data_IF_543419517029
#
_entry.id   IF_543419517029
#
_cell.length_a   1.000
_cell.length_b   1.000
_cell.length_c   1.000
_cell.angle_alpha   90.00
_cell.angle_beta   90.00
_cell.angle_gamma   90.00
#
_symmetry.space_group_name_H-M   'P 1'
#
loop_
_entity.id
_entity.type
_entity.pdbx_description
1 polymer ?
#
# COMPACT_ATOMS: atom_id res chain seq x y z
N UNK A 1 -21.10 12.13 45.73
CA UNK A 1 -20.34 12.34 43.99
C UNK A 1 -20.73 10.94 43.25
N UNK A 2 -21.62 11.57 42.53
CA UNK A 2 -22.30 10.77 41.78
C UNK A 2 -21.66 10.51 40.45
N UNK A 3 -20.73 9.17 39.71
CA UNK A 3 -20.78 8.76 38.72
C UNK A 3 -22.10 7.98 37.92
N UNK A 4 -22.75 8.95 36.74
CA UNK A 4 -23.68 8.27 35.93
C UNK A 4 -22.51 9.01 35.08
N UNK A 5 -22.52 8.77 33.57
CA UNK A 5 -23.64 7.34 32.76
C UNK A 5 -22.96 7.11 31.51
N UNK A 6 -23.19 5.93 31.38
CA UNK A 6 -23.23 5.68 30.18
C UNK A 6 -22.90 6.00 28.56
N UNK A 7 -22.47 5.08 27.91
CA UNK A 7 -22.33 5.35 26.40
C UNK A 7 -21.34 4.34 25.62
N UNK A 8 -22.00 2.86 25.43
CA UNK A 8 -21.48 2.06 24.59
C UNK A 8 -21.33 2.73 23.45
N UNK A 9 -20.07 2.85 22.90
CA UNK A 9 -19.65 2.97 21.41
C UNK A 9 -18.62 1.71 21.05
N UNK A 10 -19.40 0.89 20.09
CA UNK A 10 -18.40 -0.32 19.17
C UNK A 10 -17.27 0.33 18.44
N UNK A 11 -15.85 0.58 19.22
CA UNK A 11 -15.01 1.02 18.87
C UNK A 11 -14.44 -0.39 17.80
N UNK A 12 -14.90 -0.58 16.34
CA UNK A 12 -14.61 -0.98 15.18
C UNK A 12 -12.67 -1.08 15.85
N UNK A 13 -12.07 -1.88 15.76
CA UNK A 13 -10.98 -2.03 16.09
C UNK A 13 -10.12 -1.37 14.92
N UNK A 14 -9.51 0.09 14.61
CA UNK A 14 -8.64 0.48 13.74
C UNK A 14 -8.36 1.35 14.70
N UNK A 15 -6.38 0.48 14.71
CA UNK A 15 -5.52 1.68 15.75
C UNK A 15 -5.17 3.01 14.63
N UNK A 16 -5.77 3.93 14.99
CA UNK A 16 -4.99 5.30 14.64
C UNK A 16 -3.49 5.32 15.20
N UNK A 17 -2.63 4.97 14.59
CA UNK A 17 -1.14 5.14 15.36
C UNK A 17 -0.74 7.03 14.87
N UNK A 18 -0.15 7.01 15.89
CA UNK A 18 0.66 8.61 15.91
C UNK A 18 1.58 8.84 14.86
N UNK A 19 2.06 8.02 14.44
CA UNK A 19 3.70 8.31 13.55
C UNK A 19 3.04 8.48 12.19
N UNK A 20 2.61 9.68 12.22
CA UNK A 20 3.17 10.40 10.73
C UNK A 20 4.58 10.14 10.33
N UNK A 21 4.47 10.29 8.90
CA UNK A 21 5.94 10.33 8.36
C UNK A 21 5.89 11.55 7.05
N UNK A 22 7.04 12.11 6.94
CA UNK A 22 7.57 12.90 5.97
C UNK A 22 7.84 12.46 4.83
N UNK A 23 6.49 12.34 4.13
CA UNK A 23 6.45 11.57 2.71
C UNK A 23 7.11 12.17 1.35
N UNK A 24 7.71 13.50 1.46
CA UNK A 24 8.90 14.18 0.78
C UNK A 24 10.06 13.34 1.02
N UNK A 25 10.36 12.79 1.83
CA UNK A 25 11.85 11.69 2.41
C UNK A 25 11.66 10.64 1.66
N UNK A 26 10.64 10.35 0.94
CA UNK A 26 10.32 8.72 0.44
C UNK A 26 10.73 8.73 -1.09
N UNK A 27 11.64 7.93 -1.21
CA UNK A 27 12.75 7.86 -2.51
C UNK A 27 11.54 7.40 -3.65
N UNK A 28 10.96 7.90 -4.02
CA UNK A 28 9.86 7.86 -4.95
C UNK A 28 10.41 7.17 -6.32
N UNK A 29 11.49 7.08 -6.85
CA UNK A 29 11.74 5.67 -7.80
C UNK A 29 12.20 4.61 -7.50
N UNK A 30 11.73 4.38 -6.11
CA UNK A 30 11.64 2.85 -5.78
C UNK A 30 10.29 2.65 -5.59
N UNK A 31 9.32 3.36 -6.23
CA UNK A 31 8.16 2.91 -5.91
C UNK A 31 7.42 2.74 -7.56
N UNK A 32 6.48 1.99 -8.09
CA UNK A 32 5.69 2.01 -9.07
C UNK A 32 4.81 3.48 -9.30
N UNK A 33 4.73 4.30 -10.17
CA UNK A 33 4.11 5.34 -10.03
C UNK A 33 2.97 4.94 -11.06
N UNK A 34 1.42 5.05 -10.00
CA UNK A 34 0.25 4.82 -10.94
C UNK A 34 -0.76 6.58 -11.20
N UNK A 35 -1.50 6.62 -11.64
CA UNK A 35 -2.29 7.64 -11.89
C UNK A 35 -3.29 7.55 -12.56
N UNK A 36 -4.46 7.65 -11.54
CA UNK A 36 -6.07 7.53 -12.16
C UNK A 36 -6.04 9.26 -12.01
N UNK A 37 -7.66 9.01 -13.16
CA UNK A 37 -8.16 10.61 -13.20
C UNK A 37 -7.33 11.70 -13.47
N UNK A 38 -7.23 12.41 -12.54
CA UNK A 38 -6.65 14.27 -12.48
C UNK A 38 -5.07 14.07 -11.38
N UNK A 39 -5.24 12.63 -10.70
CA UNK A 39 -4.33 12.32 -9.85
C UNK A 39 -3.69 12.88 -8.71
N UNK A 40 -5.19 14.09 -8.22
CA UNK A 40 -4.48 14.72 -7.16
C UNK A 40 -4.32 14.60 -5.48
N UNK A 41 -4.69 13.51 -5.49
CA UNK A 41 -4.41 12.63 -4.33
C UNK A 41 -3.40 11.62 -4.59
N UNK A 42 -2.80 11.68 -2.93
CA UNK A 42 -1.27 10.76 -3.26
C UNK A 42 -1.95 9.44 -1.79
N UNK A 43 -1.65 8.29 -2.44
CA UNK A 43 -1.03 7.81 -1.97
C UNK A 43 0.10 6.92 -1.75
N UNK A 44 0.93 6.72 -0.56
CA UNK A 44 2.11 6.09 -0.52
C UNK A 44 2.20 4.80 -0.19
N UNK A 45 1.78 3.53 -0.70
CA UNK A 45 1.54 2.07 -0.57
C UNK A 45 2.87 1.34 -0.17
N UNK A 46 2.76 -0.02 0.62
CA UNK A 46 3.72 -0.75 0.86
C UNK A 46 2.81 -2.06 0.97
N UNK A 47 3.45 -2.88 -0.33
CA UNK A 47 2.26 -3.80 -0.42
C UNK A 47 2.83 -5.11 -1.02
N UNK A 48 2.31 -6.32 -0.57
CA UNK A 48 2.85 -7.32 -0.60
C UNK A 48 2.01 -8.42 -2.11
N UNK A 49 2.52 -9.07 -3.34
CA UNK A 49 2.02 -9.43 -4.14
C UNK A 49 1.33 -10.68 -4.03
N UNK A 50 1.51 -11.52 -2.86
CA UNK A 50 1.08 -12.38 -2.75
C UNK A 50 0.43 -12.53 -1.06
N UNK A 51 -0.47 -11.16 -0.82
CA UNK A 51 -0.77 -10.74 0.09
C UNK A 51 -2.31 -10.64 -0.04
N UNK A 52 -3.33 -11.52 0.62
CA UNK A 52 -4.19 -11.54 0.28
C UNK A 52 -5.33 -10.07 0.64
N UNK A 53 -4.72 -9.35 1.72
CA UNK A 53 -5.26 -7.80 1.98
C UNK A 53 -4.62 -6.94 1.37
N UNK A 54 -3.30 -6.85 0.51
CA UNK A 54 -3.04 -5.86 -0.08
C UNK A 54 -4.00 -6.10 -1.57
N UNK A 55 -4.34 -7.61 -2.35
CA UNK A 55 -5.70 -7.83 -3.14
C UNK A 55 -6.50 -7.36 -2.86
N UNK A 56 -7.35 -7.46 -1.86
CA UNK A 56 -8.08 -6.33 -1.29
C UNK A 56 -8.66 -5.11 -1.33
N UNK A 57 -6.90 -4.41 -0.83
CA UNK A 57 -6.95 -3.22 -1.03
C UNK A 57 -6.98 -2.07 -2.52
N UNK A 58 -6.24 -3.27 -3.70
CA UNK A 58 -6.35 -3.08 -4.97
C UNK A 58 -7.08 -3.07 -5.52
N UNK A 59 -8.07 -3.65 -5.22
CA UNK A 59 -9.79 -4.33 -5.48
C UNK A 59 -10.90 -2.89 -4.58
N UNK A 60 -10.13 -2.10 -3.68
CA UNK A 60 -11.18 -1.22 -3.48
C UNK A 60 -10.50 0.25 -4.10
N UNK A 61 -9.34 0.10 -4.72
CA UNK A 61 -8.64 1.38 -5.26
C UNK A 61 -9.18 1.25 -6.77
N UNK A 62 -9.53 0.34 -7.28
CA UNK A 62 -10.57 0.11 -8.34
C UNK A 62 -11.43 1.74 -8.37
N UNK A 63 -12.19 1.76 -7.23
CA UNK A 63 -13.55 2.74 -7.08
C UNK A 63 -13.44 3.56 -7.04
N UNK A 64 -11.61 4.20 -6.48
CA UNK A 64 -11.47 5.51 -5.93
C UNK A 64 -10.70 6.36 -7.33
N UNK A 65 -11.43 7.51 -7.23
CA UNK A 65 -10.34 8.17 -9.01
C UNK A 65 -9.65 9.23 -8.04
N UNK A 66 -9.41 10.48 -9.49
CA UNK A 66 -8.45 10.73 -9.28
C UNK A 66 -7.16 10.78 -7.86
N UNK A 67 -6.76 9.89 -8.18
CA UNK A 67 -5.61 9.07 -6.78
C UNK A 67 -4.15 8.86 -8.00
N UNK A 68 -3.12 9.48 -7.23
CA UNK A 68 -1.99 8.79 -7.53
C UNK A 68 -1.35 7.65 -6.60
N UNK A 69 -1.08 6.88 -7.08
CA UNK A 69 -0.12 5.65 -6.43
C UNK A 69 1.02 5.70 -6.50
N UNK A 70 1.72 5.98 -5.28
CA UNK A 70 3.27 5.22 -5.25
C UNK A 70 3.72 3.95 -4.73
N UNK A 71 3.37 2.84 -5.28
CA UNK A 71 3.44 1.42 -4.60
C UNK A 71 4.68 0.74 -4.74
N UNK A 72 5.11 0.71 -3.23
CA UNK A 72 6.68 0.28 -2.95
C UNK A 72 5.92 -1.06 -2.62
N UNK A 73 6.96 -2.17 -4.15
CA UNK A 73 6.49 -3.31 -3.57
C UNK A 73 7.57 -3.79 -2.34
N UNK A 74 6.92 -4.57 -1.41
CA UNK A 74 7.04 -4.68 -0.26
C UNK A 74 6.82 -6.32 0.60
N UNK A 75 7.84 -7.33 -0.44
CA UNK A 75 7.32 -8.63 -0.25
C UNK A 75 7.56 -9.27 1.38
N UNK A 76 6.72 -9.74 2.26
CA UNK A 76 6.90 -10.11 3.89
C UNK A 76 7.69 -12.01 3.44
N UNK A 77 8.58 -12.01 3.13
CA UNK A 77 9.26 -13.08 3.03
C UNK A 77 8.90 -14.35 3.78
N UNK A 78 8.81 -13.92 5.34
CA UNK A 78 8.35 -14.92 6.73
C UNK A 78 7.30 -15.74 6.28
N UNK A 79 6.17 -15.50 5.44
CA UNK A 79 4.82 -15.65 5.48
C UNK A 79 4.40 -15.94 3.93
N UNK A 80 5.21 -15.53 3.00
CA UNK A 80 5.23 -15.27 1.17
C UNK A 80 6.18 -15.87 0.84
N UNK A 81 6.83 -17.04 0.41
CA UNK A 81 8.31 -17.26 -0.21
C UNK A 81 8.62 -17.00 -1.39
N UNK A 82 7.55 -17.05 -2.11
CA UNK A 82 7.53 -16.75 -3.35
C UNK A 82 7.05 -14.81 -3.55
N UNK A 83 6.62 -14.17 -3.31
CA UNK A 83 6.53 -12.68 -3.11
C UNK A 83 7.53 -11.73 -3.54
N UNK A 84 8.85 -12.07 -2.91
CA UNK A 84 9.91 -11.50 -3.44
C UNK A 84 10.29 -11.59 -5.29
N UNK A 85 9.76 -12.97 -5.57
CA UNK A 85 9.85 -13.05 -6.91
C UNK A 85 9.05 -12.73 -7.73
N UNK A 86 7.96 -13.04 -7.19
CA UNK A 86 6.68 -12.08 -7.92
C UNK A 86 7.05 -10.57 -8.13
N UNK A 87 7.47 -9.63 -6.96
CA UNK A 87 7.69 -8.71 -6.80
C UNK A 87 8.58 -8.37 -8.22
N UNK A 88 9.66 -9.26 -7.56
CA UNK A 88 11.03 -8.72 -9.01
C UNK A 88 10.30 -8.70 -10.65
N UNK A 89 9.47 -9.67 -11.08
CA UNK A 89 8.61 -9.90 -12.25
C UNK A 89 8.13 -8.42 -12.59
N UNK A 90 6.85 -8.34 -11.48
CA UNK A 90 6.17 -7.34 -11.45
C UNK A 90 7.14 -5.88 -11.99
N UNK A 91 8.06 -5.68 -11.42
CA UNK A 91 9.12 -4.28 -10.82
C UNK A 91 9.50 -4.34 -12.90
N UNK A 92 10.34 -5.94 -12.94
CA UNK A 92 10.87 -5.85 -14.16
C UNK A 92 9.72 -5.58 -15.97
N UNK A 93 8.65 -5.65 -15.28
CA UNK A 93 7.22 -5.69 -16.58
C UNK A 93 7.63 -4.33 -17.08
N UNK A 94 7.41 -4.25 -18.60
CA UNK A 94 7.64 -3.59 -19.30
C UNK A 94 6.15 -2.15 -19.08
N UNK A 95 4.71 -2.20 -18.50
CA UNK A 95 4.09 -1.87 -17.49
C UNK A 95 4.20 -2.81 -16.34
N UNK A 96 4.09 -1.80 -15.25
CA UNK A 96 5.03 -2.52 -13.91
C UNK A 96 3.65 -2.51 -13.29
N UNK A 97 3.05 -1.17 -13.68
CA UNK A 97 1.09 -0.99 -12.73
C UNK A 97 0.34 -1.75 -13.18
N UNK A 98 -0.30 -2.30 -14.68
CA UNK A 98 -0.46 -3.26 -15.28
C UNK A 98 -0.04 -5.01 -14.50
N UNK A 99 0.99 -5.17 -14.76
CA UNK A 99 1.78 -6.34 -14.42
C UNK A 99 0.68 -6.39 -12.50
N UNK A 100 1.30 -5.27 -11.85
CA UNK A 100 0.46 -5.68 -10.68
C UNK A 100 -0.92 -5.99 -10.82
N UNK A 101 -1.85 -5.13 -11.18
CA UNK A 101 -3.02 -5.03 -11.06
C UNK A 101 -3.62 -6.45 -11.97
N UNK A 102 -3.08 -7.23 -13.18
CA UNK A 102 -3.51 -7.99 -13.33
C UNK A 102 -3.04 -9.21 -12.61
N UNK A 103 -1.62 -9.48 -12.06
CA UNK A 103 -0.99 -10.21 -10.65
C UNK A 103 -2.20 -10.63 -9.65
N UNK A 104 -2.56 -9.22 -9.23
CA UNK A 104 -3.49 -8.73 -7.73
C UNK A 104 -5.01 -9.59 -8.10
N UNK A 105 -5.25 -9.22 -9.70
CA UNK A 105 -7.06 -9.00 -9.57
C UNK A 105 -7.20 -10.25 -9.97
N UNK A 106 -6.36 -11.20 -11.26
CA UNK A 106 -6.82 -11.84 -11.82
C UNK A 106 -5.32 -13.00 -11.80
N UNK A 107 -4.22 -12.70 -10.75
CA UNK A 107 -3.13 -13.96 -10.76
C UNK A 107 -2.82 -14.46 -12.15
N UNK A 108 -2.51 -13.50 -12.74
CA UNK A 108 -2.11 -13.24 -14.32
C UNK A 108 -0.68 -13.21 -14.14
N UNK A 109 0.36 -14.31 -14.36
CA UNK A 109 1.54 -13.84 -14.20
C UNK A 109 2.36 -13.03 -15.22
N UNK A 110 3.19 -11.98 -14.60
CA UNK A 110 4.22 -11.55 -15.48
C UNK A 110 4.85 -11.36 -16.84
N UNK A 111 4.65 -11.29 -17.63
CA UNK A 111 5.62 -11.77 -18.67
C UNK A 111 6.77 -10.98 -18.81
N UNK A 112 7.82 -11.53 -17.58
CA UNK A 112 9.10 -11.14 -17.80
C UNK A 112 9.77 -12.24 -17.68
N UNK A 113 11.11 -12.30 -18.00
CA UNK A 113 12.16 -13.80 -18.24
C UNK A 113 13.18 -13.09 -17.27
N UNK A 114 13.01 -11.75 -16.18
CA UNK A 114 13.60 -11.42 -15.22
C UNK A 114 13.79 -11.58 -13.81
N UNK A 115 14.97 -12.01 -13.23
CA UNK A 115 14.66 -13.36 -12.04
C UNK A 115 15.49 -12.06 -10.94
N UNK A 116 15.51 -10.93 -11.43
CA UNK A 116 15.89 -10.11 -10.03
C UNK A 116 17.14 -8.81 -10.29
N UNK A 117 17.31 -8.88 -11.17
CA UNK A 117 18.43 -8.05 -11.48
C UNK A 117 18.47 -6.41 -11.96
N UNK A 118 18.73 -5.78 -10.87
CA UNK A 118 18.54 -4.50 -10.74
C UNK A 118 16.87 -3.62 -10.63
N UNK A 119 16.41 -3.92 -9.51
CA UNK A 119 14.96 -3.77 -8.96
C UNK A 119 15.05 -3.38 -7.52
N UNK A 120 14.58 -2.56 -6.97
CA UNK A 120 14.61 -2.23 -5.46
C UNK A 120 13.71 -2.95 -4.44
N UNK A 121 13.76 -4.02 -4.38
CA UNK A 121 13.11 -4.77 -3.72
C UNK A 121 13.56 -5.10 -2.29
N UNK A 122 14.65 -5.17 -2.17
CA UNK A 122 15.79 -4.97 -0.77
C UNK A 122 15.31 -3.86 -0.39
N UNK A 123 15.89 -2.73 -1.24
CA UNK A 123 15.78 -1.23 -0.85
C UNK A 123 14.23 -0.81 -0.12
N UNK A 124 13.20 -1.50 -0.62
CA UNK A 124 11.83 -1.41 -0.46
C UNK A 124 12.06 -2.11 1.13
N UNK A 125 12.33 -3.54 0.82
CA UNK A 125 12.10 -3.72 2.00
C UNK A 125 12.94 -3.08 3.79
N UNK A 126 14.22 -2.70 3.06
CA UNK A 126 14.95 -1.98 4.07
C UNK A 126 14.43 -0.22 4.76
N UNK A 127 13.35 0.10 3.54
CA UNK A 127 13.09 1.50 3.92
C UNK A 127 11.75 0.86 4.77
N UNK A 128 10.67 -0.21 4.67
CA UNK A 128 9.25 -0.10 5.53
C UNK A 128 10.03 -0.61 6.65
N UNK A 129 10.99 -1.38 6.88
CA UNK A 129 11.66 -1.62 8.24
C UNK A 129 12.01 -0.31 8.78
N UNK A 130 12.53 0.52 8.19
CA UNK A 130 13.02 2.12 9.12
C UNK A 130 12.07 2.68 9.08
N UNK A 131 10.72 2.76 8.59
CA UNK A 131 9.26 3.04 8.60
C UNK A 131 8.58 2.05 9.43
N UNK A 132 8.94 1.39 9.99
CA UNK A 132 8.44 0.43 11.31
C UNK A 132 7.29 -0.06 11.29
N UNK A 133 6.84 -0.47 9.35
CA UNK A 133 5.89 -0.79 8.80
C UNK A 133 6.03 -2.59 9.10
N UNK A 134 5.02 -3.00 10.13
CA UNK A 134 4.99 -4.64 10.63
C UNK A 134 3.81 -5.22 9.61
N UNK A 135 3.56 -4.96 8.56
CA UNK A 135 2.05 -5.27 8.16
C UNK A 135 1.84 -4.86 6.80
N UNK A 136 1.42 -5.72 5.82
CA UNK A 136 1.34 -5.10 4.44
C UNK A 136 -0.83 -5.41 4.25
N UNK A 137 -1.24 -4.83 3.68
CA UNK A 137 -1.02 -3.07 3.16
C UNK A 137 -1.04 -2.60 4.05
N UNK A 138 -0.12 -1.51 4.34
CA UNK A 138 0.61 -0.37 5.02
C UNK A 138 0.35 1.16 3.82
N UNK A 139 -0.46 1.88 3.80
CA UNK A 139 -0.09 3.05 3.00
C UNK A 139 -0.21 4.52 4.17
N UNK A 140 0.78 5.46 3.32
CA UNK A 140 0.89 6.75 3.80
C UNK A 140 -0.50 7.51 3.17
N UNK A 141 -0.64 8.33 3.61
CA UNK A 141 -1.66 10.14 2.95
C UNK A 141 -0.39 10.71 2.92
N UNK A 142 -0.43 12.03 1.70
CA UNK A 142 0.18 13.02 1.54
C UNK A 142 0.44 14.06 2.76
N UNK A 143 -0.40 14.09 4.04
CA UNK A 143 0.05 14.54 4.92
C UNK A 143 0.97 13.67 5.81
N UNK A 144 1.37 12.93 5.48
CA UNK A 144 2.15 11.59 6.29
C UNK A 144 1.10 10.40 7.19
N UNK A 145 -0.33 10.62 7.13
CA UNK A 145 -0.90 10.04 8.10
C UNK A 145 -0.66 8.52 7.55
N UNK A 146 -0.56 7.70 8.75
CA UNK A 146 0.09 6.29 8.00
C UNK A 146 -1.80 5.25 8.69
N UNK A 147 -2.02 4.75 7.13
CA UNK A 147 -3.30 3.23 7.78
C UNK A 147 -2.39 1.73 7.33
N UNK A 148 -2.78 1.17 8.43
CA UNK A 148 -2.31 -0.33 8.61
C UNK A 148 -3.52 -0.79 8.35
N UNK A 149 -3.60 -2.15 7.17
CA UNK A 149 -4.05 -3.25 6.74
C UNK A 149 -5.48 -2.27 5.71
N UNK A 150 -6.68 -2.94 5.79
CA UNK A 150 -7.42 -2.43 4.46
C UNK A 150 -9.00 -1.77 5.19
N UNK A 151 -9.33 -0.71 4.74
CA UNK A 151 -10.32 0.19 4.72
C UNK A 151 -11.31 -0.02 3.86
N UNK A 152 -12.61 0.25 4.50
CA UNK A 152 -13.54 0.39 3.09
C UNK A 152 -13.58 1.70 2.72
N UNK A 153 -13.74 1.51 1.23
CA UNK A 153 -13.32 2.62 0.00
C UNK A 153 -14.06 4.06 0.52
N UNK A 154 -15.17 4.06 1.19
CA UNK A 154 -15.48 5.21 2.12
C UNK A 154 -14.70 5.80 2.83
N UNK A 155 -13.98 5.17 3.65
CA UNK A 155 -12.81 5.62 5.14
C UNK A 155 -11.88 5.75 4.33
N UNK A 156 -11.12 5.40 3.37
CA UNK A 156 -10.09 5.96 2.43
C UNK A 156 -10.27 7.00 1.66
N UNK A 157 -11.69 7.34 1.31
CA UNK A 157 -11.97 8.10 0.39
C UNK A 157 -11.97 9.36 1.53
N UNK A 158 -12.67 9.71 2.87
CA UNK A 158 -12.76 10.53 3.78
C UNK A 158 -11.33 10.80 4.20
N UNK A 159 -10.29 9.87 4.37
CA UNK A 159 -9.26 10.12 4.89
C UNK A 159 -8.83 10.61 4.15
N UNK A 160 -8.60 10.66 2.94
CA UNK A 160 -8.06 11.39 0.86
C UNK A 160 -8.15 12.81 1.45
N UNK A 161 -9.62 12.80 1.16
CA UNK A 161 -10.22 14.22 1.40
C UNK A 161 -9.38 15.37 3.24
N UNK A 162 -8.83 14.47 4.19
CA UNK A 162 -8.61 15.03 4.88
C UNK A 162 -7.16 15.25 4.83
N UNK A 163 -5.96 14.58 4.15
CA UNK A 163 -5.34 14.50 3.77
C UNK A 163 -4.25 15.96 2.60
N UNK A 164 -5.50 16.36 2.31
CA UNK A 164 -5.26 17.39 1.46
C UNK A 164 -4.88 19.10 2.13
#
# INVERSE_FOLDING_TARGET
>A
MSYNNDSLHTQSSFIIDEHHINTTLLPLSQAIKYVKGSGKRTIYEFSDPDCPFCEELEQLLLNINDLTIYLFLFPVTEIHPNAEFRANQIWNAKDRYAAWENYMLYRTAPDTSGDGENTPIEQNIALGRQLEITGTPTFFLENGFRVEGVLPAEDIERLLYQAE
#
